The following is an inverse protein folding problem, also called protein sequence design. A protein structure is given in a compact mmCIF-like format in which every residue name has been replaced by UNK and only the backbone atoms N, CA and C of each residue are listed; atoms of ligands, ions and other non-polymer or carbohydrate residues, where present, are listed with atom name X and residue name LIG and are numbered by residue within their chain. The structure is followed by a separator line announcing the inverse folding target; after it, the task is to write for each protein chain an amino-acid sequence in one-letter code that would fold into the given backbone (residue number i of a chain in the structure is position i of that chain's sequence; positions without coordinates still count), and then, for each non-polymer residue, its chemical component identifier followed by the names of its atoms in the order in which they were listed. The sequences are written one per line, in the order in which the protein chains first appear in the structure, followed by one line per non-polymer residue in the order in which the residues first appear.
data_IF_087625999449
#
_entry.id   IF_087625999449
#
_cell.length_a   1.000
_cell.length_b   1.000
_cell.length_c   1.000
_cell.angle_alpha   90.00
_cell.angle_beta   90.00
_cell.angle_gamma   90.00
#
_symmetry.space_group_name_H-M   'P 1'
#
loop_
_entity.id
_entity.type
_entity.pdbx_description
1 polymer ?
#
# COMPACT_ATOMS: atom_id res chain seq x y z
N UNK A 1 -10.10 25.10 -7.51
CA UNK A 1 -10.01 25.61 -6.80
C UNK A 1 -9.41 25.40 -5.28
N UNK A 2 -8.88 24.61 -5.25
CA UNK A 2 -8.20 24.11 -4.06
C UNK A 2 -6.61 24.70 -4.51
N UNK A 3 -6.12 25.19 -5.18
CA UNK A 3 -4.66 26.05 -5.33
C UNK A 3 -5.00 27.06 -4.99
N UNK A 4 -5.67 28.01 -5.06
CA UNK A 4 -5.98 29.74 -4.83
C UNK A 4 -6.27 30.09 -2.90
N UNK A 5 -7.00 28.47 -2.30
CA UNK A 5 -7.23 29.09 -1.37
C UNK A 5 -6.49 28.48 0.32
N UNK A 6 -5.53 27.67 -0.69
CA UNK A 6 -4.51 26.80 0.83
C UNK A 6 -3.49 27.37 0.39
N UNK A 7 -2.77 28.21 -0.13
CA UNK A 7 -1.31 28.97 -0.27
C UNK A 7 -0.73 27.24 -1.00
N UNK A 8 0.53 27.84 -1.81
CA UNK A 8 1.48 26.99 -2.44
C UNK A 8 2.54 26.43 -1.43
N UNK A 9 1.59 25.72 -0.36
CA UNK A 9 2.70 24.71 0.65
C UNK A 9 2.36 23.73 0.38
N UNK A 10 1.61 22.97 0.00
CA UNK A 10 1.30 21.28 -0.42
C UNK A 10 1.96 20.70 -1.42
N UNK A 11 2.24 22.57 -2.78
CA UNK A 11 2.87 21.94 -4.44
C UNK A 11 3.91 22.63 -4.24
N UNK A 12 4.38 23.52 -3.73
CA UNK A 12 5.94 24.14 -3.80
C UNK A 12 6.76 23.31 -3.29
N UNK A 13 6.61 22.13 -2.99
CA UNK A 13 7.52 20.56 -2.96
C UNK A 13 7.60 19.84 -4.14
N UNK A 14 7.43 20.48 -5.81
CA UNK A 14 7.65 19.77 -6.73
C UNK A 14 8.30 18.47 -6.92
N UNK A 15 9.18 18.31 -6.18
CA UNK A 15 10.29 17.37 -5.56
C UNK A 15 10.22 16.29 -4.73
N UNK A 16 9.12 16.76 -3.74
CA UNK A 16 8.46 15.63 -2.81
C UNK A 16 7.69 14.20 -3.56
N UNK A 17 7.43 15.02 -4.73
CA UNK A 17 6.60 14.46 -5.51
C UNK A 17 7.37 13.18 -7.03
N UNK A 18 8.68 12.67 -6.77
CA UNK A 18 8.94 11.88 -7.49
C UNK A 18 8.78 10.41 -6.81
N UNK A 19 10.05 10.96 -5.80
CA UNK A 19 10.66 9.35 -4.98
C UNK A 19 9.09 9.15 -4.07
N UNK A 20 8.02 9.18 -3.49
CA UNK A 20 7.20 9.14 -3.06
C UNK A 20 6.12 8.38 -3.68
N UNK A 21 6.48 8.95 -5.29
CA UNK A 21 5.17 8.80 -6.22
C UNK A 21 5.70 7.04 -6.57
N UNK A 22 7.18 6.78 -6.74
CA UNK A 22 7.33 5.98 -6.99
C UNK A 22 7.57 4.77 -6.21
N UNK A 23 7.38 5.07 -4.59
CA UNK A 23 7.69 4.33 -3.46
C UNK A 23 6.47 4.12 -2.94
N UNK A 24 5.16 5.19 -3.18
CA UNK A 24 3.50 4.81 -3.17
C UNK A 24 3.19 3.79 -4.21
N UNK A 25 3.52 4.32 -5.52
CA UNK A 25 3.28 2.88 -6.25
C UNK A 25 3.87 1.71 -6.27
N UNK A 26 5.06 1.51 -5.84
CA UNK A 26 5.67 0.19 -5.07
C UNK A 26 5.08 -0.34 -4.15
N UNK A 27 4.64 0.54 -3.19
CA UNK A 27 3.54 0.14 -2.24
C UNK A 27 2.15 -0.66 -2.47
N UNK A 28 2.25 0.35 -3.34
CA UNK A 28 0.75 -0.26 -4.11
C UNK A 28 0.62 -1.75 -4.68
N UNK A 29 1.68 -2.16 -5.47
CA UNK A 29 1.83 -2.88 -6.09
C UNK A 29 2.46 -4.11 -5.69
N UNK A 30 2.96 -3.88 -4.74
CA UNK A 30 3.40 -5.10 -3.69
C UNK A 30 1.91 -5.75 -3.00
N UNK A 31 1.20 -4.34 -2.34
CA UNK A 31 0.21 -5.04 -1.84
C UNK A 31 -0.91 -5.96 -2.78
N UNK A 32 -1.12 -5.07 -3.91
CA UNK A 32 -1.86 -5.99 -5.00
C UNK A 32 -1.55 -6.99 -5.15
N UNK A 33 -0.30 -7.33 -5.08
CA UNK A 33 0.61 -9.01 -5.22
C UNK A 33 -0.09 -9.59 -3.58
N UNK A 34 0.25 -8.56 -3.25
CA UNK A 34 -0.26 -9.54 -1.75
C UNK A 34 -1.52 -10.24 -1.13
N UNK A 35 -2.35 -9.35 -1.81
CA UNK A 35 -3.96 -10.11 -2.07
C UNK A 35 -4.19 -10.94 -3.03
N UNK A 36 -3.08 -10.67 -4.53
CA UNK A 36 -4.46 -11.30 -5.41
C UNK A 36 -3.52 -12.48 -5.48
N UNK A 37 -2.11 -12.44 -4.72
CA UNK A 37 -2.03 -14.36 -4.38
C UNK A 37 -2.53 -14.80 -4.24
N UNK A 38 -2.58 -15.21 -2.46
CA UNK A 38 -3.57 -16.27 -2.16
C UNK A 38 -4.99 -16.46 -2.51
N UNK A 39 -5.41 -15.28 -2.88
CA UNK A 39 -7.01 -15.33 -4.00
C UNK A 39 -7.10 -16.28 -4.94
N UNK A 40 -5.58 -15.94 -5.85
CA UNK A 40 -5.38 -16.92 -6.71
C UNK A 40 -5.14 -18.15 -6.94
N UNK A 41 -4.82 -18.40 -5.24
CA UNK A 41 -4.92 -20.12 -5.30
C UNK A 41 -5.92 -20.50 -4.52
N UNK A 42 -7.10 -20.01 -4.30
CA UNK A 42 -8.34 -20.24 -3.53
C UNK A 42 -9.39 -20.24 -4.80
N UNK A 43 -9.15 -19.18 -5.88
CA UNK A 43 -10.56 -19.44 -6.43
C UNK A 43 -10.08 -19.85 -7.81
N UNK A 44 -8.91 -20.31 -7.97
CA UNK A 44 -8.15 -20.79 -9.46
C UNK A 44 -8.22 -19.59 -10.45
N UNK A 45 -7.78 -20.00 -11.82
CA UNK A 45 -7.31 -19.42 -13.01
C UNK A 45 -8.61 -18.45 -13.44
N UNK A 46 -9.83 -19.17 -13.41
CA UNK A 46 -10.83 -18.33 -14.00
C UNK A 46 -11.51 -17.64 -13.53
N UNK A 47 -10.98 -16.73 -12.42
CA UNK A 47 -11.38 -15.85 -12.34
C UNK A 47 -10.84 -14.37 -11.70
N UNK A 48 -9.27 -14.80 -12.61
CA UNK A 48 -8.23 -13.36 -12.55
C UNK A 48 -8.78 -12.17 -12.82
N UNK A 49 -9.72 -11.85 -13.72
CA UNK A 49 -10.58 -10.40 -13.47
C UNK A 49 -11.13 -9.81 -12.38
N UNK A 50 -11.90 -11.02 -11.39
CA UNK A 50 -12.64 -10.13 -10.58
C UNK A 50 -11.47 -10.17 -9.34
N UNK A 51 -10.21 -11.34 -9.47
CA UNK A 51 -9.33 -11.36 -8.57
C UNK A 51 -8.24 -10.17 -8.35
N UNK A 52 -7.94 -9.15 -9.55
CA UNK A 52 -7.29 -8.11 -9.87
C UNK A 52 -7.94 -6.89 -9.44
N UNK A 53 -9.51 -6.84 -9.52
CA UNK A 53 -10.42 -5.95 -8.84
C UNK A 53 -10.09 -6.13 -7.57
N UNK A 54 -10.62 -6.85 -6.84
CA UNK A 54 -10.72 -7.34 -5.56
C UNK A 54 -9.41 -6.95 -4.65
N UNK A 55 -8.31 -6.92 -5.12
CA UNK A 55 -7.12 -7.01 -4.65
C UNK A 55 -6.33 -5.36 -4.96
N UNK A 56 -6.57 -5.10 -5.95
CA UNK A 56 -6.51 -3.47 -6.33
C UNK A 56 -7.41 -2.63 -5.08
N UNK A 57 -8.56 -3.17 -5.13
CA UNK A 57 -9.19 -2.44 -3.95
C UNK A 57 -8.66 -2.75 -2.48
N UNK A 58 -8.54 -4.20 -2.44
CA UNK A 58 -7.87 -4.13 -0.91
C UNK A 58 -6.66 -3.08 -0.82
N UNK A 59 -5.15 -3.55 -1.68
CA UNK A 59 -4.38 -2.51 -1.20
C UNK A 59 -4.84 -1.24 -1.08
N UNK A 60 -5.85 -0.65 -2.20
CA UNK A 60 -5.94 0.97 -1.88
C UNK A 60 -6.53 0.67 -0.35
N UNK A 61 -7.46 0.12 0.18
CA UNK A 61 -7.88 0.43 1.81
C UNK A 61 -6.74 0.14 2.55
N UNK A 62 -6.00 -0.72 2.70
CA UNK A 62 -4.46 -1.18 3.44
C UNK A 62 -3.93 0.31 3.64
N UNK A 63 -3.69 0.85 2.23
CA UNK A 63 -2.57 2.01 2.13
C UNK A 63 -3.59 3.41 3.03
N UNK A 64 -5.05 3.64 2.90
CA UNK A 64 -5.86 4.45 3.44
C UNK A 64 -6.03 4.41 4.99
N UNK A 65 -5.79 2.85 5.56
CA UNK A 65 -5.91 2.55 7.05
C UNK A 65 -4.38 2.93 7.07
N UNK A 66 -3.49 2.89 6.37
CA UNK A 66 -2.03 2.55 7.12
C UNK A 66 -1.36 4.96 7.12
N UNK A 67 -2.23 5.10 6.00
CA UNK A 67 -2.12 6.73 6.14
C UNK A 67 -2.94 7.38 7.74
N UNK A 68 -4.23 6.69 7.44
CA UNK A 68 -4.56 7.56 8.79
C UNK A 68 -3.98 7.07 10.11
N UNK A 69 -3.20 5.46 10.20
CA UNK A 69 -2.50 5.48 11.62
C UNK A 69 -1.24 6.36 11.85
N UNK A 70 -0.52 6.64 10.09
CA UNK A 70 0.37 7.65 10.80
C UNK A 70 0.02 9.04 10.88
N UNK A 71 -0.61 9.34 10.40
CA UNK A 71 -1.44 10.91 10.62
C UNK A 71 -1.86 10.74 12.47
N UNK A 72 -2.52 9.95 12.62
CA UNK A 72 -2.88 9.71 14.32
C UNK A 72 -1.54 9.39 15.08
N UNK A 73 -0.51 8.94 14.94
CA UNK A 73 0.44 8.95 15.25
C UNK A 73 1.67 9.99 15.24
N UNK A 74 1.38 10.96 14.12
CA UNK A 74 2.03 12.15 13.72
C UNK A 74 2.01 12.80 14.56
N UNK A 75 0.60 13.29 15.01
CA UNK A 75 0.40 14.59 15.98
C UNK A 75 -0.16 15.67 14.87
N UNK A 76 -0.75 16.90 15.80
CA UNK A 76 -1.10 17.82 14.65
C UNK A 76 0.24 19.01 14.33
N UNK A 77 1.13 18.60 14.87
CA UNK A 77 2.40 19.43 14.98
C UNK A 77 3.31 19.43 13.01
N UNK A 78 3.38 20.09 12.15
CA UNK A 78 3.61 20.71 10.78
C UNK A 78 4.86 19.49 10.59
N UNK A 79 4.38 18.42 9.55
CA UNK A 79 4.95 17.19 9.61
C UNK A 79 6.07 17.17 8.90
N UNK A 80 7.53 17.46 9.31
CA UNK A 80 8.58 17.95 9.00
C UNK A 80 9.03 16.65 7.78
N UNK A 81 10.05 17.07 7.03
CA UNK A 81 10.72 16.05 5.85
C UNK A 81 11.05 14.82 6.62
N UNK A 82 11.68 15.28 7.50
CA UNK A 82 12.56 13.58 7.93
C UNK A 82 11.45 12.91 8.42
N UNK A 83 10.50 13.34 9.06
CA UNK A 83 9.36 12.56 9.62
C UNK A 83 8.60 11.66 8.83
N UNK A 84 8.26 12.43 7.48
CA UNK A 84 7.38 12.02 6.13
C UNK A 84 8.05 11.04 5.53
N UNK A 85 9.31 11.08 5.36
CA UNK A 85 10.25 9.86 4.70
C UNK A 85 10.44 8.73 5.67
N UNK A 86 11.01 9.20 6.95
CA UNK A 86 10.70 7.73 7.79
C UNK A 86 9.26 7.24 7.93
N UNK A 87 7.99 7.67 7.39
CA UNK A 87 6.99 6.78 7.61
C UNK A 87 6.55 6.25 5.94
N UNK A 88 7.51 6.84 4.99
CA UNK A 88 7.57 5.85 3.85
C UNK A 88 8.59 4.90 3.75
N UNK A 89 9.51 4.85 4.45
CA UNK A 89 10.68 3.64 4.56
C UNK A 89 9.31 2.55 5.61
N UNK A 90 8.89 2.92 6.72
CA UNK A 90 7.76 2.20 7.76
C UNK A 90 6.88 1.65 6.96
N UNK A 91 5.95 2.40 5.91
CA UNK A 91 5.23 1.79 4.87
C UNK A 91 5.61 0.56 4.02
N UNK A 92 6.35 0.95 3.46
CA UNK A 92 7.42 0.27 2.53
C UNK A 92 7.49 -1.17 3.28
N UNK A 93 8.59 -1.18 4.56
CA UNK A 93 8.57 -2.47 5.09
C UNK A 93 7.93 -3.03 5.61
N UNK A 94 6.22 -2.42 6.01
CA UNK A 94 5.25 -3.14 6.28
C UNK A 94 4.32 -3.82 5.35
N UNK A 95 4.99 -3.37 4.21
CA UNK A 95 4.10 -3.91 2.53
C UNK A 95 4.91 -5.37 2.64
N UNK A 96 6.38 -5.00 2.62
CA UNK A 96 7.05 -6.45 1.94
C UNK A 96 6.85 -7.52 3.07
N UNK A 97 6.49 -7.07 4.38
CA UNK A 97 6.67 -7.94 5.56
C UNK A 97 4.68 -8.62 5.00
N UNK A 98 3.98 -7.86 4.75
CA UNK A 98 2.64 -8.56 4.29
C UNK A 98 2.47 -9.54 2.84
N UNK A 99 3.19 -8.75 1.94
CA UNK A 99 3.92 -9.50 0.82
C UNK A 99 4.35 -11.25 1.38
N UNK A 100 5.20 -10.69 2.16
CA UNK A 100 6.23 -12.42 3.00
C UNK A 100 5.09 -13.07 3.47
N UNK A 101 3.91 -12.72 4.63
CA UNK A 101 2.92 -13.24 5.04
C UNK A 101 1.69 -14.06 3.86
N UNK A 102 1.48 -13.13 3.12
CA UNK A 102 0.47 -13.39 2.26
C UNK A 102 1.42 -14.62 1.22
N UNK A 103 2.40 -15.05 1.00
CA UNK A 103 3.06 -15.85 0.68
C UNK A 103 3.57 -17.15 1.05
N UNK A 104 3.83 -16.82 2.82
CA UNK A 104 3.01 -18.35 3.52
C UNK A 104 2.08 -18.77 3.42
N UNK A 105 1.06 -18.09 3.70
CA UNK A 105 -0.43 -18.03 3.42
C UNK A 105 -1.01 -18.66 2.23
N UNK A 106 -0.70 -18.45 1.11
CA UNK A 106 -0.49 -19.00 -0.30
C UNK A 106 0.00 -20.43 -0.60
N UNK A 107 1.18 -20.61 0.46
CA UNK A 107 1.40 -22.00 0.22
C UNK A 107 0.73 -22.80 1.29
N UNK A 108 0.28 -22.39 2.16
CA UNK A 108 -0.84 -23.44 3.38
C UNK A 108 -1.93 -23.82 2.58
N UNK A 109 -2.14 -22.52 1.35
CA UNK A 109 -3.75 -23.17 0.90
C UNK A 109 -3.40 -24.14 0.26
N UNK A 110 -2.39 -23.79 -0.88
CA UNK A 110 -2.08 -24.53 -2.32
C UNK A 110 -1.75 -26.40 -0.77
N UNK A 111 -1.16 -26.61 0.23
CA UNK A 111 -0.79 -27.74 0.33
C UNK A 111 -2.33 -28.22 1.10
N UNK A 112 -3.11 -27.63 1.68
CA UNK A 112 -4.27 -28.16 2.04
C UNK A 112 -5.11 -28.44 0.47
N UNK A 113 -5.16 -27.85 -0.98
CA UNK A 113 -5.93 -28.31 -1.65
C UNK A 113 -5.47 -29.39 -2.39
N UNK A 114 -4.20 -29.67 -2.16
CA UNK A 114 -3.71 -31.05 -3.58
C UNK A 114 -3.09 -32.23 -2.24
N UNK A 115 -3.48 -32.26 -0.80
CA UNK A 115 -3.70 -33.49 -0.09
C UNK A 115 -5.15 -33.50 0.39
#
# INVERSE_FOLDING_TARGET
MTVFIHGNKYFYYGFRGAIALIVGGGVLGILIGAFAYPLYYVWGAGKTEVISVLSALGAVAVIMVLSIMVNIISGDDAVSNTLYYASLIVMLFLSLFTFGVSYILSCSIFKHKEY
#
